data_IF_862955873576
#
_entry.id   IF_862955873576
#
_cell.length_a   1.000
_cell.length_b   1.000
_cell.length_c   1.000
_cell.angle_alpha   90.00
_cell.angle_beta   90.00
_cell.angle_gamma   90.00
#
_symmetry.space_group_name_H-M   'P 1'
#
loop_
_entity.id
_entity.type
_entity.pdbx_description
1 polymer ?
#
# COMPACT_ATOMS: atom_id res chain seq x y z
N UNK A 1 -2.71 -9.53 11.65
CA UNK A 1 -3.90 -8.54 12.04
C UNK A 1 -4.55 -10.36 12.17
N UNK A 2 -5.99 -9.87 13.11
CA UNK A 2 -6.88 -10.78 13.45
C UNK A 2 -8.52 -9.94 12.93
N UNK A 3 -8.91 -10.75 12.09
CA UNK A 3 -10.46 -10.36 11.52
C UNK A 3 -11.71 -12.01 12.04
N UNK A 4 -12.94 -10.85 12.55
CA UNK A 4 -13.89 -12.09 12.82
C UNK A 4 -14.26 -12.54 11.68
N UNK A 5 -14.49 -14.10 11.41
CA UNK A 5 -15.15 -14.93 10.38
C UNK A 5 -15.87 -14.45 9.27
N UNK A 6 -16.85 -13.57 9.67
CA UNK A 6 -18.01 -12.53 9.23
C UNK A 6 -18.07 -11.27 8.45
N UNK A 7 -16.43 -10.34 8.58
CA UNK A 7 -15.89 -9.19 7.81
C UNK A 7 -15.25 -9.89 6.69
N UNK A 8 -15.04 -11.29 6.32
CA UNK A 8 -14.35 -11.44 5.32
C UNK A 8 -16.17 -11.92 4.33
N UNK A 9 -16.99 -11.97 4.99
CA UNK A 9 -18.13 -11.96 4.13
C UNK A 9 -18.70 -10.51 3.30
N UNK A 10 -18.09 -9.36 3.40
CA UNK A 10 -18.15 -8.49 3.09
C UNK A 10 -16.66 -7.53 2.38
N UNK A 11 -16.03 -7.86 3.02
CA UNK A 11 -14.63 -7.49 2.55
C UNK A 11 -13.76 -8.48 2.50
N UNK A 12 -13.20 -8.32 0.91
CA UNK A 12 -12.07 -9.62 0.51
C UNK A 12 -11.18 -9.19 -0.18
N UNK A 13 -9.94 -10.06 0.00
CA UNK A 13 -8.39 -9.69 -0.15
C UNK A 13 -8.07 -9.13 -1.63
N UNK A 14 -8.10 -8.26 -2.18
CA UNK A 14 -7.66 -8.41 -3.83
C UNK A 14 -6.59 -8.98 -4.15
N UNK A 15 -6.62 -9.85 -5.13
CA UNK A 15 -6.12 -11.05 -5.91
C UNK A 15 -5.05 -10.16 -6.79
N UNK A 16 -5.32 -8.84 -6.96
CA UNK A 16 -4.50 -8.39 -8.16
C UNK A 16 -3.14 -7.26 -7.21
N UNK A 17 -3.54 -7.37 -5.68
CA UNK A 17 -1.89 -7.40 -4.99
C UNK A 17 -1.23 -8.86 -4.53
N UNK A 18 -1.30 -9.69 -4.98
CA UNK A 18 -0.84 -11.11 -5.11
C UNK A 18 0.50 -10.84 -4.95
N UNK A 19 1.60 -11.74 -4.59
CA UNK A 19 2.86 -11.78 -4.17
C UNK A 19 3.64 -11.50 -3.20
N UNK A 20 4.43 -10.14 -3.28
CA UNK A 20 5.02 -9.58 -2.21
C UNK A 20 3.67 -8.90 -1.06
N UNK A 21 2.34 -8.63 -1.49
CA UNK A 21 1.51 -8.31 -0.67
C UNK A 21 1.54 -6.93 -0.06
N UNK A 22 2.52 -6.18 -0.75
CA UNK A 22 2.70 -4.76 -0.73
C UNK A 22 1.28 -3.57 -0.33
N UNK A 23 0.96 -3.38 0.14
CA UNK A 23 0.01 -2.63 0.79
C UNK A 23 -1.51 -3.69 0.78
N UNK A 24 -1.38 -4.66 0.92
CA UNK A 24 -2.59 -5.33 0.59
C UNK A 24 -3.71 -5.11 2.18
N UNK A 25 -2.90 -4.89 3.28
CA UNK A 25 -3.31 -4.75 4.82
C UNK A 25 -3.46 -3.15 4.92
N UNK A 26 -3.45 -2.53 3.60
CA UNK A 26 -4.13 -1.15 3.57
C UNK A 26 -5.11 -0.99 2.80
N UNK A 27 -5.36 -2.30 1.77
CA UNK A 27 -6.71 -2.30 0.51
C UNK A 27 -7.83 -2.98 1.74
N UNK A 28 -7.05 -3.97 2.59
CA UNK A 28 -8.27 -4.71 3.58
C UNK A 28 -8.40 -3.81 4.51
N UNK A 29 -8.00 -3.26 5.20
CA UNK A 29 -8.39 -2.25 6.57
C UNK A 29 -9.34 -0.85 5.65
N UNK A 30 -9.40 -0.33 4.92
CA UNK A 30 -10.14 0.46 4.00
C UNK A 30 -11.60 -0.42 3.52
N UNK A 31 -11.31 -1.52 2.99
CA UNK A 31 -12.75 -2.37 2.70
C UNK A 31 -12.98 -3.10 4.01
N UNK A 32 -12.46 -2.75 4.98
CA UNK A 32 -13.43 -3.58 6.56
C UNK A 32 -14.01 -2.16 7.37
N UNK A 33 -13.35 -0.95 7.21
CA UNK A 33 -14.04 0.52 7.46
C UNK A 33 -15.38 0.81 6.71
N UNK A 34 -15.06 0.09 5.19
CA UNK A 34 -15.85 0.74 4.13
C UNK A 34 -17.58 0.18 4.52
N UNK A 35 -17.22 -1.00 4.96
CA UNK A 35 -18.18 -2.44 5.41
C UNK A 35 -18.82 -2.12 6.43
N UNK A 36 -18.78 -1.18 7.18
CA UNK A 36 -19.06 -0.59 8.74
C UNK A 36 -18.17 -1.35 9.68
N UNK A 37 -17.32 -1.72 9.66
CA UNK A 37 -16.38 -2.78 11.10
C UNK A 37 -15.88 -1.34 11.28
N UNK A 38 -15.18 -1.70 12.15
CA UNK A 38 -14.03 -0.81 13.08
C UNK A 38 -12.84 -1.80 13.85
N UNK A 39 -11.76 -0.95 13.02
CA UNK A 39 -10.64 -1.08 13.14
C UNK A 39 -9.59 -0.93 14.57
N UNK A 40 -9.39 -1.65 15.40
CA UNK A 40 -8.45 -1.29 16.34
C UNK A 40 -7.22 -1.64 16.61
N UNK A 41 -6.41 -1.32 17.07
CA UNK A 41 -5.15 -1.48 17.53
C UNK A 41 -5.15 -1.82 19.45
N UNK A 42 -4.63 -2.34 19.40
CA UNK A 42 -4.42 -3.18 20.70
C UNK A 42 -2.98 -3.46 21.29
N UNK A 43 -2.79 -2.15 22.17
CA UNK A 43 -1.32 -1.75 22.36
C UNK A 43 -0.78 -2.68 24.10
N UNK A 44 -1.70 -3.72 24.16
CA UNK A 44 -1.18 -4.91 25.29
C UNK A 44 -0.97 -5.89 24.30
N UNK A 45 -0.98 -6.33 23.34
CA UNK A 45 -0.83 -7.54 22.59
C UNK A 45 0.48 -7.04 21.75
N UNK A 46 1.27 -7.32 21.83
CA UNK A 46 2.90 -7.69 21.69
C UNK A 46 3.04 -8.98 20.75
N UNK A 47 3.75 -8.78 19.74
CA UNK A 47 4.15 -10.01 19.09
C UNK A 47 5.82 -9.72 18.58
N UNK A 48 6.67 -10.75 18.57
CA UNK A 48 8.10 -10.14 17.90
C UNK A 48 8.07 -10.68 16.04
N UNK A 49 8.22 -9.87 15.52
CA UNK A 49 8.62 -10.00 14.56
C UNK A 49 9.57 -10.50 13.84
N UNK A 50 9.92 -11.80 13.95
CA UNK A 50 11.51 -11.79 12.93
C UNK A 50 11.33 -11.55 11.60
N UNK A 51 11.88 -10.63 11.26
CA UNK A 51 12.53 -10.36 9.87
C UNK A 51 13.27 -11.40 9.21
N UNK A 52 12.67 -11.96 8.26
CA UNK A 52 13.53 -12.98 7.53
C UNK A 52 14.39 -12.11 6.25
N UNK A 53 15.44 -12.38 5.63
CA UNK A 53 16.58 -11.30 4.70
C UNK A 53 15.90 -12.23 3.40
N UNK A 54 15.68 -13.54 3.79
CA UNK A 54 15.15 -14.58 2.00
C UNK A 54 14.37 -13.88 1.30
N UNK A 55 12.93 -13.16 1.52
CA UNK A 55 11.92 -13.00 0.63
C UNK A 55 11.78 -11.67 0.64
N UNK A 56 12.52 -10.61 0.19
CA UNK A 56 12.58 -9.29 0.50
C UNK A 56 12.71 -8.84 -0.91
N UNK A 57 12.12 -8.01 -1.58
CA UNK A 57 12.02 -7.12 -2.33
C UNK A 57 13.17 -6.26 -2.44
N UNK A 58 14.05 -5.84 -3.56
CA UNK A 58 15.18 -5.47 -3.76
C UNK A 58 14.27 -3.47 -3.86
N UNK A 59 15.38 -3.07 -2.86
CA UNK A 59 14.68 -1.46 -2.96
C UNK A 59 13.81 -0.91 -4.09
N UNK A 60 14.77 -1.19 -5.16
CA UNK A 60 14.47 -0.78 -7.04
C UNK A 60 12.90 -1.33 -6.89
N UNK A 61 12.80 -2.54 -6.88
CA UNK A 61 11.53 -3.30 -7.00
C UNK A 61 10.25 -2.60 -5.82
N UNK A 62 10.66 -2.77 -4.56
CA UNK A 62 10.09 -2.41 -3.33
C UNK A 62 9.13 -0.83 -3.86
N UNK A 63 10.40 0.22 -4.00
CA UNK A 63 10.09 1.75 -4.24
C UNK A 63 9.20 1.94 -5.64
N UNK A 64 9.13 0.81 -6.75
CA UNK A 64 8.60 0.75 -7.90
C UNK A 64 6.87 0.36 -7.47
N UNK A 65 6.70 -0.90 -6.88
CA UNK A 65 5.53 -1.58 -6.45
C UNK A 65 4.85 -0.40 -5.34
N UNK A 66 5.61 0.36 -4.49
CA UNK A 66 5.07 1.32 -3.81
C UNK A 66 4.47 2.36 -4.75
N UNK A 67 4.93 2.49 -5.78
CA UNK A 67 3.75 3.81 -6.54
C UNK A 67 2.95 3.25 -7.29
N UNK A 68 3.23 2.05 -7.80
CA UNK A 68 1.56 1.29 -8.59
C UNK A 68 0.84 1.16 -7.90
N UNK A 69 1.13 0.09 -6.73
CA UNK A 69 0.11 -0.36 -5.79
C UNK A 69 -0.39 1.41 -5.03
N UNK A 70 0.42 2.06 -4.70
CA UNK A 70 -0.40 3.65 -4.26
C UNK A 70 -0.97 4.03 -5.18
N UNK A 71 -0.82 3.93 -6.45
CA UNK A 71 -1.91 4.49 -7.60
C UNK A 71 -3.26 3.93 -7.42
N UNK A 72 -2.72 2.30 -7.65
CA UNK A 72 -3.91 1.47 -8.00
C UNK A 72 -4.97 1.64 -7.05
N UNK A 73 -4.65 1.91 -5.31
CA UNK A 73 -5.19 2.07 -4.09
C UNK A 73 -6.06 3.37 -4.59
N UNK A 74 -5.46 4.59 -4.41
CA UNK A 74 -5.86 5.66 -5.09
C UNK A 74 -7.20 5.66 -5.29
N UNK A 75 -6.61 5.50 -7.04
CA UNK A 75 -8.19 5.20 -8.04
C UNK A 75 -9.33 4.24 -7.23
N UNK A 76 -8.75 2.77 -6.72
CA UNK A 76 -9.80 2.19 -5.87
C UNK A 76 -10.73 2.85 -5.33
N UNK A 77 -9.94 3.51 -4.20
CA UNK A 77 -11.00 4.18 -3.26
C UNK A 77 -11.01 5.10 -2.56
N UNK A 78 -10.52 6.05 -3.22
CA UNK A 78 -10.29 7.73 -3.30
C UNK A 78 -10.44 8.68 -4.23
N UNK A 79 -10.41 8.25 -5.79
CA UNK A 79 -10.13 9.08 -6.51
C UNK A 79 -12.03 9.74 -7.08
N UNK A 80 -12.61 9.41 -6.49
CA UNK A 80 -14.23 10.01 -6.26
C UNK A 80 -13.90 11.72 -6.27
N UNK A 81 -13.12 11.57 -5.38
CA UNK A 81 -13.13 12.95 -4.58
C UNK A 81 -11.79 14.12 -5.27
N UNK A 82 -12.49 14.83 -6.17
CA UNK A 82 -11.44 15.78 -6.81
C UNK A 82 -10.03 16.51 -5.77
N UNK A 83 -10.71 16.82 -4.64
CA UNK A 83 -9.73 18.03 -4.32
C UNK A 83 -8.81 16.37 -3.23
N UNK A 84 -8.97 14.74 -3.50
CA UNK A 84 -7.88 14.42 -2.78
C UNK A 84 -6.50 13.67 -3.87
N UNK A 85 -6.80 14.26 -5.03
CA UNK A 85 -5.66 14.54 -6.32
C UNK A 85 -4.39 15.56 -5.79
N UNK A 86 -5.15 16.43 -5.02
CA UNK A 86 -3.60 17.25 -4.26
C UNK A 86 -3.15 16.52 -3.83
N UNK A 87 -3.60 15.61 -2.59
CA UNK A 87 -2.68 15.08 -1.54
C UNK A 87 -2.20 13.85 -1.92
N UNK A 88 -2.56 12.76 -3.15
CA UNK A 88 -2.24 12.23 -4.11
C UNK A 88 -0.90 12.93 -4.54
N UNK A 89 -0.40 13.54 -5.04
CA UNK A 89 0.50 14.18 -5.78
C UNK A 89 1.77 14.50 -4.88
N UNK A 90 0.89 15.03 -3.67
CA UNK A 90 1.82 15.48 -2.36
C UNK A 90 2.09 14.04 -2.00
N UNK A 91 1.49 12.78 -1.95
CA UNK A 91 2.11 11.69 -1.48
C UNK A 91 3.41 11.08 -2.47
N UNK A 92 3.09 11.45 -4.30
CA UNK A 92 3.77 10.83 -4.46
C UNK A 92 5.29 11.87 -4.54
N UNK A 93 5.32 13.17 -3.99
CA UNK A 93 6.66 13.30 -4.20
C UNK A 93 7.38 13.10 -2.52
N UNK A 94 6.55 12.64 -1.82
CA UNK A 94 6.91 11.91 -0.74
C UNK A 94 7.42 10.80 -0.49
N UNK A 95 6.86 9.60 -1.98
CA UNK A 95 7.83 8.72 -1.96
C UNK A 95 8.54 8.77 -2.55
N UNK A 96 9.68 9.81 -3.27
CA UNK A 96 10.76 10.36 -4.09
C UNK A 96 11.60 10.95 -2.82
N UNK A 97 10.99 12.01 -2.02
CA UNK A 97 11.97 12.03 -0.45
C UNK A 97 12.19 11.11 0.53
N UNK A 98 11.35 10.18 0.39
CA UNK A 98 11.95 9.10 1.46
C UNK A 98 12.88 8.13 0.71
N UNK A 99 12.81 7.79 -0.55
CA UNK A 99 13.82 7.50 -1.64
C UNK A 99 15.56 7.86 -2.03
N UNK A 100 15.15 9.41 -1.11
CA UNK A 100 15.94 10.41 -1.54
C UNK A 100 17.66 10.04 -1.33
N UNK A 101 17.88 9.61 -0.55
CA UNK A 101 19.09 8.30 -0.12
C UNK A 101 19.32 7.44 -0.64
N UNK A 102 18.90 6.77 -1.57
CA UNK A 102 19.57 5.92 -2.60
C UNK A 102 19.02 5.97 -3.70
N UNK A 103 19.62 6.06 -4.62
CA UNK A 103 19.94 6.15 -6.49
C UNK A 103 18.79 4.70 -6.28
N UNK A 104 18.94 3.49 -6.40
CA UNK A 104 18.12 2.57 -6.16
C UNK A 104 16.84 2.62 -6.34
N UNK A 105 16.49 3.68 -4.77
CA UNK A 105 15.16 3.90 -4.81
C UNK A 105 14.75 4.47 -5.06
N UNK A 106 15.53 5.92 -6.01
CA UNK A 106 14.69 6.77 -6.71
C UNK A 106 14.41 6.72 -7.93
N UNK A 107 15.37 5.47 -8.65
CA UNK A 107 15.07 4.71 -10.19
C UNK A 107 13.74 4.02 -9.60
N UNK A 108 13.61 3.34 -8.56
CA UNK A 108 12.60 2.19 -8.73
C UNK A 108 11.23 3.31 -8.68
N UNK A 109 11.38 4.13 -7.66
CA UNK A 109 10.53 5.50 -7.69
C UNK A 109 9.75 6.28 -9.14
N UNK A 110 10.78 6.46 -9.67
CA UNK A 110 10.66 7.04 -11.02
C UNK A 110 9.95 6.37 -11.84
N UNK A 111 10.46 4.56 -12.35
CA UNK A 111 9.55 3.46 -12.98
C UNK A 111 8.66 3.39 -12.36
N UNK A 112 7.98 3.45 -11.40
CA UNK A 112 6.53 3.19 -10.73
C UNK A 112 5.50 4.34 -11.57
N UNK A 113 6.05 5.60 -11.28
CA UNK A 113 5.68 6.93 -11.68
C UNK A 113 5.90 6.77 -13.42
N UNK A 114 6.41 6.24 -13.98
CA UNK A 114 6.16 6.09 -15.44
C UNK A 114 5.57 4.96 -15.89
N UNK A 115 5.27 3.85 -15.05
CA UNK A 115 4.21 3.03 -15.18
C UNK A 115 2.89 3.35 -15.26
N UNK A 116 2.93 4.73 -14.26
CA UNK A 116 1.42 4.92 -13.78
C UNK A 116 0.98 5.44 -14.70
N UNK A 117 1.70 6.43 -15.48
CA UNK A 117 1.26 7.42 -16.74
C UNK A 117 1.18 7.39 -17.77
N UNK A 118 2.07 5.88 -18.30
CA UNK A 118 1.85 5.37 -19.38
C UNK A 118 0.93 4.19 -19.51
N UNK A 119 0.34 4.31 -18.92
CA UNK A 119 -0.92 3.55 -18.84
C UNK A 119 -2.21 4.37 -19.84
#
# INVERSE_FOLDING_TARGET
MAFRREVFEKAKFDEALAHYGLMEDVDISKQTLDAGYKIYYQTFATLVHNESPMNRLKVQQWAEMSVVNYDYLFRKSWARDKWRWLFYYWALIGLFVANFHSLKGLTGTFNGVKKVFSK
#
